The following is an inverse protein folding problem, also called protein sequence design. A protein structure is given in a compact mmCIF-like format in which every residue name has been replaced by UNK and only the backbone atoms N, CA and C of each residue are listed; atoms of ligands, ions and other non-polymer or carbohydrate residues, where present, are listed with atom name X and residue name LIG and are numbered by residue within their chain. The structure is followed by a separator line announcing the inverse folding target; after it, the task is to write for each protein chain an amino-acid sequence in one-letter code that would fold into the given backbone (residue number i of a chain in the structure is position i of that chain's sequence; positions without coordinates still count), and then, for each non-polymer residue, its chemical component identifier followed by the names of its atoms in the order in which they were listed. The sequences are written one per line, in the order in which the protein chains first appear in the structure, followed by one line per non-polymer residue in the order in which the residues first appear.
data_IF_949144245788
#
_entry.id   IF_949144245788
#
_cell.length_a   1.000
_cell.length_b   1.000
_cell.length_c   1.000
_cell.angle_alpha   90.00
_cell.angle_beta   90.00
_cell.angle_gamma   90.00
#
_symmetry.space_group_name_H-M   'P 1'
#
loop_
_entity.id
_entity.type
_entity.pdbx_description
1 polymer ?
#
# COMPACT_ATOMS: atom_id res chain seq x y z
N UNK A 1 21.38 12.25 -14.80
CA UNK A 1 20.35 12.12 -13.29
C UNK A 1 18.84 12.57 -13.96
N UNK A 2 18.22 11.07 -13.46
CA UNK A 2 16.57 11.48 -13.32
C UNK A 2 16.18 12.42 -12.81
N UNK A 3 15.12 13.22 -13.12
CA UNK A 3 14.79 14.62 -12.62
C UNK A 3 13.90 14.45 -11.78
N UNK A 4 13.76 14.48 -10.73
CA UNK A 4 13.28 14.65 -9.14
C UNK A 4 12.13 14.85 -9.24
N UNK A 5 10.66 14.05 -9.05
CA UNK A 5 9.31 14.79 -9.00
C UNK A 5 9.11 15.31 -7.76
N UNK A 6 9.09 16.17 -7.33
CA UNK A 6 9.06 16.82 -6.32
C UNK A 6 7.60 16.70 -5.31
N UNK A 7 6.77 17.13 -6.25
CA UNK A 7 4.93 16.68 -5.79
C UNK A 7 5.14 15.11 -5.06
N UNK A 8 5.69 14.19 -5.89
CA UNK A 8 6.10 12.63 -5.16
C UNK A 8 6.09 12.63 -3.98
N UNK A 9 7.23 13.08 -3.44
CA UNK A 9 8.13 13.63 -2.54
C UNK A 9 6.99 14.08 -0.97
N UNK A 10 6.35 15.52 -1.64
CA UNK A 10 5.21 15.89 -0.82
C UNK A 10 4.31 14.70 -0.56
N UNK A 11 4.04 14.04 -1.57
CA UNK A 11 2.35 13.28 -0.98
C UNK A 11 2.87 11.82 -0.06
N UNK A 12 4.28 11.38 -0.66
CA UNK A 12 5.01 10.34 0.45
C UNK A 12 5.01 11.23 2.10
N UNK A 13 5.20 12.57 2.39
CA UNK A 13 5.28 12.97 3.51
C UNK A 13 4.51 12.91 4.14
N UNK A 14 3.06 13.60 3.16
CA UNK A 14 1.50 13.69 3.27
C UNK A 14 1.17 12.26 3.99
N UNK A 15 1.20 11.05 3.29
CA UNK A 15 1.15 9.63 3.46
C UNK A 15 1.98 8.94 4.89
N UNK A 16 2.75 9.82 5.24
CA UNK A 16 3.84 9.14 6.39
C UNK A 16 2.62 10.00 7.65
N UNK A 17 2.33 11.35 7.45
CA UNK A 17 1.98 11.62 8.54
C UNK A 17 0.31 11.13 8.97
N UNK A 18 -0.17 10.70 7.31
CA UNK A 18 -1.62 10.39 8.10
C UNK A 18 -1.53 8.83 8.49
N UNK A 19 -0.16 7.79 8.41
CA UNK A 19 -0.47 6.84 9.02
C UNK A 19 -0.46 7.01 10.63
N UNK A 20 0.34 8.10 10.95
CA UNK A 20 0.43 8.71 12.58
C UNK A 20 -0.76 8.69 13.11
N UNK A 21 -1.76 9.69 12.40
CA UNK A 21 -2.98 10.45 12.50
C UNK A 21 -3.71 9.21 12.54
N UNK A 22 -4.00 8.12 11.65
CA UNK A 22 -4.93 7.29 11.44
C UNK A 22 -4.48 6.53 12.56
N UNK A 23 -3.36 5.82 13.28
CA UNK A 23 -3.45 5.02 14.26
C UNK A 23 -4.32 5.64 15.54
N UNK A 24 -4.09 7.30 15.99
CA UNK A 24 -4.62 8.14 16.85
C UNK A 24 -5.87 8.39 17.36
N UNK A 25 -6.35 8.85 15.43
CA UNK A 25 -8.00 9.13 15.85
C UNK A 25 -8.48 8.07 15.47
N UNK A 26 -10.00 8.30 16.12
CA UNK A 26 -10.76 7.62 15.89
C UNK A 26 -12.05 8.04 14.73
N UNK A 27 -12.05 9.27 14.46
CA UNK A 27 -12.93 10.44 13.69
C UNK A 27 -12.62 10.01 12.39
N UNK A 28 -11.09 10.05 11.79
CA UNK A 28 -10.34 10.13 10.67
C UNK A 28 -10.16 8.79 10.43
N UNK A 29 -9.88 8.11 11.11
CA UNK A 29 -9.46 6.73 10.95
C UNK A 29 -10.15 6.14 10.10
N UNK A 30 -11.46 5.75 9.34
CA UNK A 30 -11.43 5.28 8.25
C UNK A 30 -11.78 5.63 7.28
N UNK A 31 -11.68 7.12 6.98
CA UNK A 31 -11.14 7.34 6.11
C UNK A 31 -9.92 7.65 5.63
N UNK A 32 -8.47 7.76 6.36
CA UNK A 32 -7.50 7.73 6.63
C UNK A 32 -6.66 6.19 6.09
N UNK A 33 -7.56 5.45 6.38
CA UNK A 33 -7.39 4.21 6.52
C UNK A 33 -8.28 3.83 4.72
N UNK A 34 -8.97 4.67 4.06
CA UNK A 34 -9.52 4.19 3.06
C UNK A 34 -8.67 4.24 1.82
N UNK A 35 -7.20 4.76 2.10
CA UNK A 35 -6.08 5.54 0.92
C UNK A 35 -4.78 6.01 1.47
N UNK A 36 -4.51 6.01 2.47
CA UNK A 36 -3.09 5.90 2.62
C UNK A 36 -2.29 4.68 2.73
N UNK A 37 -2.31 3.44 3.11
CA UNK A 37 -1.77 2.46 2.72
C UNK A 37 -1.54 2.74 0.87
N UNK A 38 -2.73 2.27 0.03
CA UNK A 38 -3.15 2.13 -1.16
C UNK A 38 -2.39 3.31 -2.32
N UNK A 39 -2.00 4.45 -1.34
CA UNK A 39 -1.47 5.25 -1.99
C UNK A 39 -0.28 5.16 -2.09
N UNK A 40 0.39 4.55 -0.91
CA UNK A 40 2.38 4.18 -1.17
C UNK A 40 2.34 3.10 -1.92
N UNK A 41 1.40 2.08 -2.30
CA UNK A 41 1.85 0.92 -3.70
C UNK A 41 1.15 1.62 -5.20
N UNK A 42 0.40 2.96 -4.95
CA UNK A 42 0.19 3.14 -6.21
C UNK A 42 1.43 4.12 -6.63
N UNK A 43 1.88 4.80 -5.97
CA UNK A 43 3.36 5.42 -5.92
C UNK A 43 4.60 4.69 -6.55
N UNK A 44 4.77 3.34 -5.60
CA UNK A 44 5.16 2.48 -5.45
C UNK A 44 5.33 2.00 -7.08
N UNK A 45 4.19 1.87 -7.86
CA UNK A 45 3.86 1.55 -9.23
C UNK A 45 3.79 2.39 -10.00
N UNK A 46 3.97 3.78 -9.94
CA UNK A 46 4.42 4.66 -10.81
C UNK A 46 5.79 5.14 -11.30
N UNK A 47 6.52 4.41 -10.12
CA UNK A 47 7.61 4.67 -10.03
C UNK A 47 8.86 3.22 -10.77
N UNK A 48 8.27 2.22 -10.72
CA UNK A 48 8.37 0.83 -11.20
C UNK A 48 8.56 0.95 -12.43
N UNK A 49 9.61 -0.06 -12.83
CA UNK A 49 10.21 -0.52 -13.80
C UNK A 49 10.32 -1.59 -13.90
N UNK A 50 10.18 -2.50 -14.95
CA UNK A 50 10.66 -3.82 -15.06
C UNK A 50 11.76 -4.31 -15.19
N UNK A 51 12.24 -5.09 -14.33
CA UNK A 51 13.73 -5.76 -14.31
C UNK A 51 13.50 -7.07 -14.43
N UNK A 52 14.67 -8.04 -14.62
CA UNK A 52 14.59 -9.34 -14.60
C UNK A 52 14.80 -9.78 -13.03
N UNK A 53 14.41 -10.70 -12.58
CA UNK A 53 13.46 -11.34 -11.80
C UNK A 53 15.16 -11.05 -10.30
N UNK A 54 16.27 -11.80 -10.65
CA UNK A 54 17.63 -11.20 -10.49
C UNK A 54 17.97 -10.51 -9.64
N UNK A 55 17.89 -9.27 -10.53
CA UNK A 55 18.31 -7.58 -10.77
C UNK A 55 17.02 -7.35 -9.52
N UNK A 56 15.74 -7.31 -9.88
CA UNK A 56 14.78 -7.34 -8.89
C UNK A 56 15.08 -7.61 -7.36
N UNK A 57 15.30 -8.94 -6.97
CA UNK A 57 15.62 -9.34 -6.16
C UNK A 57 16.70 -8.67 -5.08
N UNK A 58 17.86 -8.85 -6.15
CA UNK A 58 19.44 -8.34 -5.51
C UNK A 58 18.93 -6.85 -5.17
N UNK A 59 18.67 -6.01 -6.33
CA UNK A 59 18.61 -4.62 -5.52
C UNK A 59 16.89 -4.11 -4.59
N UNK A 60 16.24 -4.45 -5.31
CA UNK A 60 14.52 -4.10 -4.18
C UNK A 60 14.75 -5.31 -3.24
N UNK A 61 14.89 -6.20 -3.36
CA UNK A 61 15.14 -7.49 -1.84
C UNK A 61 16.22 -6.78 -0.71
N UNK A 62 17.54 -6.63 -1.22
CA UNK A 62 18.59 -5.76 -0.25
C UNK A 62 17.79 -4.85 0.24
N UNK A 63 17.58 -3.82 -0.72
CA UNK A 63 17.21 -2.27 0.11
C UNK A 63 16.15 -2.28 0.77
N UNK A 64 14.79 -3.10 0.58
CA UNK A 64 13.56 -3.19 1.80
C UNK A 64 13.73 -4.49 2.65
N UNK A 65 14.31 -5.47 2.12
CA UNK A 65 14.52 -6.36 3.22
C UNK A 65 15.34 -6.62 4.31
N UNK A 66 16.92 -6.20 3.95
CA UNK A 66 17.51 -5.48 4.95
C UNK A 66 17.12 -4.49 6.21
N UNK A 67 16.75 -3.22 5.67
CA UNK A 67 16.58 -3.01 6.84
C UNK A 67 14.54 -3.13 7.85
N UNK A 68 13.88 -3.75 7.06
CA UNK A 68 12.97 -4.90 7.88
C UNK A 68 13.62 -5.92 8.81
N UNK A 69 14.51 -6.78 8.39
CA UNK A 69 15.27 -7.28 9.24
C UNK A 69 15.90 -6.92 10.38
N UNK A 70 16.79 -5.58 9.99
CA UNK A 70 17.22 -4.99 10.95
C UNK A 70 16.47 -4.31 11.81
N UNK A 71 15.24 -3.83 11.51
CA UNK A 71 14.61 -3.61 12.02
C UNK A 71 13.61 -4.38 13.19
N UNK A 72 13.40 -5.88 12.79
CA UNK A 72 12.54 -6.39 13.36
C UNK A 72 13.78 -7.07 14.49
N UNK A 73 14.88 -7.21 14.40
CA UNK A 73 16.00 -7.81 14.96
C UNK A 73 16.02 -6.68 16.27
N UNK A 74 16.58 -5.20 15.95
CA UNK A 74 16.91 -4.58 16.87
C UNK A 74 15.41 -4.29 18.00
N UNK A 75 14.41 -3.79 17.24
CA UNK A 75 12.98 -3.47 17.92
C UNK A 75 11.73 -4.71 18.60
N UNK A 76 12.51 -6.09 17.84
CA UNK A 76 11.44 -6.95 18.87
C UNK A 76 12.10 -7.82 18.90
N UNK A 77 13.00 -9.16 18.43
CA UNK A 77 13.18 -10.20 18.93
C UNK A 77 14.26 -9.98 19.79
N UNK A 78 15.39 -8.71 19.77
CA UNK A 78 16.29 -8.62 20.73
C UNK A 78 15.74 -8.30 22.02
N UNK A 79 15.07 -7.29 22.17
CA UNK A 79 14.33 -7.12 23.16
C UNK A 79 13.62 -8.40 23.76
N UNK A 80 12.88 -9.07 23.11
CA UNK A 80 11.82 -10.19 23.25
C UNK A 80 12.72 -11.31 23.69
N UNK A 81 14.24 -11.47 23.80
CA UNK A 81 14.51 -12.44 24.28
C UNK A 81 15.28 -11.84 25.35
N UNK A 82 16.21 -11.23 25.52
CA UNK A 82 16.83 -10.32 26.67
C UNK A 82 16.10 -10.44 27.83
N UNK A 83 14.89 -9.44 27.71
CA UNK A 83 13.64 -9.10 28.43
C UNK A 83 12.45 -10.26 28.82
N UNK A 84 12.21 -10.98 28.13
CA UNK A 84 10.65 -11.82 28.48
C UNK A 84 11.56 -12.98 27.99
N UNK A 85 12.74 -13.28 27.70
CA UNK A 85 13.19 -14.94 27.50
C UNK A 85 12.76 -15.33 25.99
N UNK A 86 13.29 -16.59 26.02
CA UNK A 86 13.07 -17.25 24.78
C UNK A 86 11.61 -18.24 25.10
N UNK A 87 10.37 -17.03 23.40
CA UNK A 87 9.31 -17.36 23.75
C UNK A 87 9.19 -17.98 21.93
N UNK A 88 9.00 -19.24 21.70
CA UNK A 88 9.22 -20.10 20.57
C UNK A 88 7.83 -19.38 19.31
N UNK A 89 6.45 -19.50 20.11
CA UNK A 89 5.37 -18.82 19.32
C UNK A 89 5.73 -17.19 18.78
N UNK A 90 6.07 -16.32 19.59
CA UNK A 90 6.52 -15.18 19.50
C UNK A 90 7.68 -15.21 18.39
N UNK A 91 8.45 -15.50 18.53
CA UNK A 91 9.57 -15.58 17.35
C UNK A 91 9.25 -16.65 15.68
N UNK A 92 8.30 -17.42 15.96
CA UNK A 92 7.23 -17.94 14.70
C UNK A 92 6.63 -16.92 14.65
N UNK A 93 5.96 -16.73 15.06
CA UNK A 93 5.10 -15.25 14.52
C UNK A 93 6.00 -13.99 14.02
N UNK A 94 7.07 -13.28 14.58
CA UNK A 94 7.84 -12.70 14.16
C UNK A 94 8.26 -13.21 12.81
N UNK A 95 8.86 -14.32 12.43
CA UNK A 95 9.49 -15.04 11.01
C UNK A 95 8.36 -14.81 10.24
N UNK A 96 6.89 -15.40 10.63
CA UNK A 96 6.30 -15.80 9.65
C UNK A 96 5.51 -13.94 9.15
N UNK A 97 5.66 -13.05 10.20
CA UNK A 97 5.61 -11.50 9.49
C UNK A 97 3.73 -11.49 9.39
N UNK A 98 3.85 -10.12 8.56
CA UNK A 98 3.17 -9.86 8.05
C UNK A 98 1.87 -9.17 9.32
N UNK A 99 1.04 -9.81 8.92
CA UNK A 99 -0.79 -9.85 10.43
C UNK A 99 0.01 -9.90 11.25
N UNK A 100 0.84 -10.82 11.60
CA UNK A 100 1.24 -11.52 13.34
C UNK A 100 2.24 -10.41 13.65
N UNK A 101 2.59 -9.47 13.03
CA UNK A 101 3.91 -8.35 13.94
C UNK A 101 2.58 -7.61 14.26
N UNK A 102 3.20 -6.87 15.57
CA UNK A 102 2.43 -6.32 16.20
C UNK A 102 3.02 -5.18 17.38
N UNK A 103 2.64 -3.92 17.62
CA UNK A 103 3.45 -2.53 18.25
C UNK A 103 3.78 -2.18 17.52
N UNK A 104 5.39 -1.55 18.00
CA UNK A 104 6.29 -1.11 17.13
C UNK A 104 6.92 -1.46 15.91
N UNK A 105 6.67 -2.76 15.63
CA UNK A 105 6.95 -3.69 14.32
C UNK A 105 5.98 -3.66 13.65
N UNK A 106 4.87 -2.92 14.00
CA UNK A 106 3.48 -3.66 13.48
C UNK A 106 3.05 -3.22 12.13
N UNK A 107 4.35 -1.85 11.70
CA UNK A 107 4.76 -1.57 10.14
C UNK A 107 5.31 -2.01 9.43
N UNK A 108 6.32 -3.00 10.03
CA UNK A 108 6.89 -3.84 8.79
C UNK A 108 6.00 -4.36 7.68
N UNK A 109 5.00 -4.79 8.15
CA UNK A 109 3.52 -5.87 6.95
C UNK A 109 3.98 -5.18 5.85
N UNK A 110 3.91 -3.79 5.98
CA UNK A 110 4.12 -3.30 4.20
C UNK A 110 5.10 -3.27 3.40
N UNK A 111 6.26 -3.53 4.55
CA UNK A 111 7.44 -3.87 3.50
C UNK A 111 8.18 -5.63 2.69
N UNK A 112 7.45 -6.54 3.55
CA UNK A 112 7.47 -7.37 2.82
C UNK A 112 6.64 -7.62 2.17
N UNK A 113 5.18 -6.81 2.24
CA UNK A 113 3.71 -7.24 1.15
C UNK A 113 4.28 -6.14 -0.03
N UNK A 114 4.95 -4.89 -0.30
CA UNK A 114 5.60 -4.38 -1.22
C UNK A 114 6.50 -4.92 -2.18
N UNK A 115 7.18 -5.75 -1.36
CA UNK A 115 8.33 -6.50 -2.26
C UNK A 115 7.63 -7.41 -3.05
N UNK A 116 6.79 -8.41 -2.34
CA UNK A 116 6.14 -9.14 -2.83
C UNK A 116 5.09 -8.65 -3.97
N UNK A 117 4.34 -7.54 -4.11
CA UNK A 117 3.74 -6.64 -4.86
C UNK A 117 4.61 -6.77 -6.34
N UNK A 118 5.74 -6.03 -5.85
CA UNK A 118 7.03 -5.84 -7.00
C UNK A 118 7.05 -6.84 -7.68
N UNK A 119 7.41 -7.94 -6.60
CA UNK A 119 7.79 -9.45 -7.49
C UNK A 119 6.61 -9.78 -8.55
N UNK A 120 5.29 -10.05 -8.14
CA UNK A 120 4.04 -10.31 -8.41
C UNK A 120 3.49 -9.50 -9.96
N UNK A 121 4.53 -8.12 -9.83
CA UNK A 121 3.72 -7.37 -10.84
C UNK A 121 4.82 -7.41 -12.26
N UNK A 122 6.13 -7.81 -11.68
CA UNK A 122 7.13 -7.55 -12.93
C UNK A 122 7.09 -9.41 -13.50
N UNK A 123 6.57 -10.41 -12.93
CA UNK A 123 5.81 -11.03 -13.74
C UNK A 123 4.69 -11.39 -14.84
N UNK A 124 4.00 -9.87 -14.56
CA UNK A 124 2.89 -9.57 -15.65
C UNK A 124 3.64 -8.97 -17.20
N UNK A 125 5.20 -8.94 -17.29
CA UNK A 125 5.83 -8.46 -17.86
C UNK A 125 5.30 -8.79 -19.18
N UNK A 126 5.20 -10.31 -19.31
CA UNK A 126 4.88 -10.48 -21.28
C UNK A 126 3.68 -11.06 -21.16
N UNK A 127 2.59 -10.73 -20.09
CA UNK A 127 1.30 -11.13 -20.08
C UNK A 127 0.34 -9.84 -20.86
N UNK A 128 -0.15 -10.67 -22.35
CA UNK A 128 -1.04 -10.28 -23.08
C UNK A 128 -2.29 -9.29 -22.89
N UNK A 129 -2.86 -9.77 -21.72
CA UNK A 129 -4.42 -9.08 -21.15
C UNK A 129 -4.32 -9.07 -19.85
N UNK A 130 -3.28 -8.09 -19.45
CA UNK A 130 -2.41 -7.41 -18.12
C UNK A 130 -3.41 -7.01 -17.23
N UNK A 131 -4.48 -6.07 -17.53
CA UNK A 131 -5.21 -5.24 -17.16
C UNK A 131 -6.51 -6.50 -16.52
N UNK A 132 -7.28 -7.26 -17.00
CA UNK A 132 -7.68 -8.73 -17.09
C UNK A 132 -7.33 -9.42 -16.08
N UNK A 133 -5.98 -10.26 -16.04
CA UNK A 133 -5.07 -10.66 -14.59
C UNK A 133 -5.25 -10.23 -13.78
N UNK A 134 -5.02 -8.67 -13.75
CA UNK A 134 -4.99 -7.78 -12.34
C UNK A 134 -6.08 -7.90 -12.01
N UNK A 135 -7.75 -7.95 -12.48
CA UNK A 135 -8.91 -8.15 -12.07
C UNK A 135 -8.76 -9.14 -11.29
N UNK A 136 -8.40 -10.38 -12.00
CA UNK A 136 -8.74 -11.91 -11.52
C UNK A 136 -8.21 -11.72 -9.77
N UNK A 137 -6.76 -10.98 -10.51
CA UNK A 137 -5.85 -11.00 -9.02
C UNK A 137 -6.64 -10.52 -7.86
N UNK A 138 -7.34 -9.28 -8.12
CA UNK A 138 -8.41 -8.29 -7.20
C UNK A 138 -9.42 -9.23 -6.55
N UNK A 139 -10.27 -9.94 -7.78
CA UNK A 139 -11.31 -10.71 -7.46
C UNK A 139 -10.75 -12.12 -6.46
N UNK A 140 -9.14 -12.49 -6.60
CA UNK A 140 -9.33 -13.56 -6.00
C UNK A 140 -8.34 -13.27 -4.06
N UNK A 141 -8.33 -11.75 -4.38
CA UNK A 141 -8.16 -11.15 -3.23
C UNK A 141 -9.34 -10.69 -2.02
N UNK A 142 -10.70 -10.66 -2.86
CA UNK A 142 -12.29 -10.50 -2.11
C UNK A 142 -12.42 -11.81 -1.63
N UNK A 143 -12.41 -12.73 -2.11
CA UNK A 143 -12.51 -13.93 -2.60
C UNK A 143 -11.68 -14.62 -0.73
N UNK A 144 -10.11 -14.18 -0.34
CA UNK A 144 -9.54 -14.41 0.19
C UNK A 144 -9.50 -13.49 1.59
N UNK A 145 -10.78 -12.45 1.09
CA UNK A 145 -11.33 -11.91 2.95
C UNK A 145 -12.34 -12.46 2.92
N UNK A 146 -13.07 -13.13 2.43
CA UNK A 146 -14.71 -14.38 2.70
C UNK A 146 -13.97 -15.46 3.28
N UNK A 147 -12.48 -16.19 2.92
CA UNK A 147 -11.83 -17.16 3.55
C UNK A 147 -10.23 -16.73 3.94
N UNK A 148 -10.05 -15.68 5.17
CA UNK A 148 -8.93 -15.18 5.07
C UNK A 148 -7.74 -16.42 5.59
N UNK A 149 -6.84 -16.41 4.61
CA UNK A 149 -5.69 -17.27 4.91
C UNK A 149 -4.71 -16.47 4.66
N UNK A 150 -3.77 -16.31 5.88
CA UNK A 150 -2.59 -15.29 6.11
C UNK A 150 -1.68 -16.22 5.03
N UNK A 151 -0.67 -15.51 4.46
CA UNK A 151 0.36 -16.28 3.68
C UNK A 151 1.68 -15.39 4.59
N UNK A 152 2.94 -15.61 4.79
CA UNK A 152 4.11 -15.38 5.20
C UNK A 152 4.42 -13.98 4.76
N UNK A 153 4.84 -12.77 5.45
CA UNK A 153 4.62 -11.68 4.89
C UNK A 153 3.75 -10.77 4.52
N UNK A 154 2.32 -11.27 4.81
CA UNK A 154 1.32 -11.05 3.90
C UNK A 154 1.13 -10.73 2.26
N UNK A 155 1.75 -11.70 1.88
CA UNK A 155 1.92 -12.02 0.73
C UNK A 155 1.08 -12.38 -0.16
N UNK A 156 -0.14 -13.23 0.31
CA UNK A 156 -1.21 -12.68 -0.25
C UNK A 156 -2.36 -11.80 -0.60
N UNK A 157 -2.02 -10.16 0.32
CA UNK A 157 -2.13 -9.02 0.29
C UNK A 157 -1.51 -8.46 -0.90
N UNK A 158 -0.78 -9.07 -1.85
CA UNK A 158 -0.46 -8.59 -2.85
C UNK A 158 -1.09 -8.64 -3.75
N UNK A 159 -2.08 -9.57 -3.77
CA UNK A 159 -3.12 -9.89 -4.82
C UNK A 159 -4.08 -8.87 -4.82
N UNK A 160 -4.12 -7.99 -3.36
CA UNK A 160 -4.64 -6.79 -3.88
C UNK A 160 -4.39 -5.44 -4.02
N UNK A 161 -2.85 -5.80 -3.78
CA UNK A 161 -2.06 -4.13 -3.72
C UNK A 161 -1.83 -4.19 -5.22
N UNK A 162 -1.47 -5.10 -5.91
CA UNK A 162 -1.37 -5.36 -7.73
C UNK A 162 -1.91 -4.65 -8.13
N UNK A 163 -3.59 -4.19 -7.71
CA UNK A 163 -4.38 -3.30 -8.64
C UNK A 163 -4.21 -1.75 -8.44
N UNK A 164 -3.38 -1.32 -7.39
CA UNK A 164 -3.32 -0.14 -6.48
C UNK A 164 -1.90 0.10 -7.32
N UNK A 165 -0.50 -0.97 -7.34
CA UNK A 165 0.42 -0.48 -8.03
C UNK A 165 0.61 -0.66 -9.64
N UNK A 166 -0.63 -1.28 -10.44
CA UNK A 166 -0.88 -1.55 -11.27
C UNK A 166 -1.58 0.20 -12.09
N UNK A 167 -2.46 0.40 -11.20
CA UNK A 167 -3.30 1.90 -11.78
C UNK A 167 -2.07 2.92 -11.39
N UNK A 168 -0.83 3.16 -10.74
CA UNK A 168 0.41 3.67 -10.55
C UNK A 168 1.14 3.89 -11.89
N UNK A 169 1.57 2.11 -12.40
CA UNK A 169 2.03 2.33 -13.46
C UNK A 169 1.62 3.00 -14.27
N UNK A 170 0.12 2.78 -15.16
CA UNK A 170 -0.46 3.05 -15.80
C UNK A 170 -0.29 4.53 -15.73
N UNK A 171 -0.80 5.12 -14.51
CA UNK A 171 -1.30 6.61 -14.77
C UNK A 171 0.37 7.38 -14.98
N UNK A 172 1.21 6.50 -15.13
CA UNK A 172 2.62 7.69 -15.26
C UNK A 172 2.31 7.65 -16.54
N UNK A 173 2.26 6.18 -17.61
CA UNK A 173 2.92 5.69 -18.68
C UNK A 173 2.00 6.68 -19.76
N UNK A 174 0.66 7.02 -19.37
CA UNK A 174 -0.67 7.37 -20.20
C UNK A 174 -0.20 8.96 -19.88
N UNK A 175 0.76 9.49 -19.26
CA UNK A 175 1.04 11.03 -18.49
C UNK A 175 -0.65 11.40 -18.54
N UNK A 176 -1.52 10.94 -17.87
CA UNK A 176 -3.02 11.51 -18.04
C UNK A 176 -3.39 13.48 -18.21
N UNK A 177 -3.08 13.43 -18.72
CA UNK A 177 -3.31 15.36 -18.99
C UNK A 177 -4.59 15.76 -18.49
N UNK A 178 -5.09 14.76 -17.50
CA UNK A 178 -6.67 15.44 -17.02
C UNK A 178 -6.28 16.27 -15.77
N UNK A 179 -6.14 17.07 -15.56
CA UNK A 179 -6.39 18.28 -14.64
C UNK A 179 -7.76 19.26 -14.18
N UNK A 180 -8.79 18.37 -13.62
CA UNK A 180 -9.62 18.62 -12.79
C UNK A 180 -9.30 20.06 -12.39
N UNK A 181 -10.46 20.67 -12.00
CA UNK A 181 -10.06 21.98 -11.40
C UNK A 181 -9.94 21.75 -9.62
N UNK A 182 -8.73 22.04 -9.05
CA UNK A 182 -8.40 21.64 -7.67
C UNK A 182 -9.41 21.80 -6.56
N UNK A 183 -10.61 22.27 -6.52
CA UNK A 183 -11.98 22.74 -5.74
C UNK A 183 -12.68 21.16 -5.89
N UNK A 184 -12.84 20.38 -7.60
CA UNK A 184 -13.43 19.17 -7.82
C UNK A 184 -12.76 18.18 -6.07
N UNK A 185 -11.37 17.99 -6.52
CA UNK A 185 -10.71 17.38 -5.47
C UNK A 185 -11.01 17.89 -4.26
N UNK A 186 -11.22 18.61 -3.66
CA UNK A 186 -11.31 18.87 -1.94
C UNK A 186 -12.90 18.44 -1.83
N UNK A 187 -14.02 18.59 -3.02
CA UNK A 187 -15.15 18.48 -2.89
C UNK A 187 -15.27 16.63 -2.51
N UNK A 188 -14.50 16.24 -3.48
CA UNK A 188 -14.20 14.39 -3.56
C UNK A 188 -14.09 14.41 -2.29
N UNK A 189 -12.73 14.79 -1.34
CA UNK A 189 -12.19 14.62 -0.31
C UNK A 189 -13.02 14.66 0.56
N UNK A 190 -14.05 15.75 0.88
CA UNK A 190 -14.87 16.53 1.73
C UNK A 190 -15.82 15.04 1.94
N UNK A 191 -16.15 14.75 0.44
CA UNK A 191 -17.52 13.79 0.20
C UNK A 191 -17.04 12.14 0.82
N UNK A 192 -15.70 12.09 0.89
CA UNK A 192 -15.21 10.70 0.80
C UNK A 192 -14.79 10.56 2.42
N UNK A 193 -14.65 11.95 3.35
CA UNK A 193 -14.61 11.96 4.63
C UNK A 193 -16.15 11.32 5.17
N UNK A 194 -16.92 12.45 4.68
CA UNK A 194 -18.72 12.02 5.07
C UNK A 194 -19.06 10.98 4.83
N UNK A 195 -18.36 10.14 3.65
CA UNK A 195 -19.01 8.70 3.56
C UNK A 195 -18.22 7.85 4.61
N UNK A 196 -17.34 8.29 4.62
CA UNK A 196 -16.17 7.31 5.34
C UNK A 196 -16.38 7.35 7.23
N UNK A 197 -17.03 8.07 7.26
CA UNK A 197 -17.79 8.30 8.78
C UNK A 197 -19.10 7.83 9.14
N UNK A 198 -19.52 8.08 7.82
CA UNK A 198 -21.54 7.12 7.76
C UNK A 198 -21.40 5.56 7.47
N UNK A 199 -20.49 5.75 7.01
CA UNK A 199 -19.98 4.07 6.31
C UNK A 199 -18.64 3.44 6.56
N UNK A 200 -18.45 3.12 7.85
CA UNK A 200 -17.15 2.47 8.02
C UNK A 200 -17.07 1.22 7.52
N UNK A 201 -17.89 0.66 6.70
CA UNK A 201 -17.32 -0.75 5.85
C UNK A 201 -16.67 -0.11 4.92
N UNK A 202 -16.25 0.67 4.20
CA UNK A 202 -15.65 1.34 3.01
C UNK A 202 -13.94 1.01 3.12
N UNK A 203 -13.90 1.04 4.61
CA UNK A 203 -12.56 1.36 5.32
C UNK A 203 -11.39 0.17 4.73
N UNK A 204 -10.18 0.33 4.42
CA UNK A 204 -9.35 -0.65 3.39
C UNK A 204 -8.36 -0.74 4.85
N UNK A 205 -8.38 -1.75 5.45
CA UNK A 205 -7.11 -2.48 6.36
C UNK A 205 -6.51 -3.58 5.93
N UNK A 206 -5.71 -3.40 5.32
CA UNK A 206 -5.11 -4.37 4.17
C UNK A 206 -4.15 -5.04 5.20
N UNK A 207 -3.82 -4.59 6.10
CA UNK A 207 -2.60 -5.69 7.10
C UNK A 207 -4.32 -7.19 7.62
N UNK A 208 -5.25 -6.59 7.99
CA UNK A 208 -5.99 -7.78 7.94
C UNK A 208 -6.89 -8.27 7.33
N UNK A 209 -6.91 -8.22 5.75
CA UNK A 209 -7.63 -8.38 5.07
C UNK A 209 -8.89 -8.04 4.86
N UNK A 210 -8.93 -7.26 5.25
CA UNK A 210 -10.47 -6.21 5.15
C UNK A 210 -10.30 -5.20 3.91
N UNK A 211 -10.76 -5.63 3.39
CA UNK A 211 -10.52 -4.76 1.80
C UNK A 211 -12.23 -3.93 1.61
N UNK A 212 -12.73 -3.91 2.35
CA UNK A 212 -14.16 -2.86 2.64
C UNK A 212 -15.27 -3.63 1.71
N UNK A 213 -15.91 -3.10 1.52
CA UNK A 213 -17.12 -3.33 0.38
C UNK A 213 -16.54 -3.54 -1.03
N UNK A 214 -16.61 -4.79 -1.56
CA UNK A 214 -15.63 -5.48 -3.01
C UNK A 214 -15.93 -4.16 -4.28
N UNK A 215 -15.00 -3.65 -5.02
CA UNK A 215 -14.78 -2.65 -5.70
C UNK A 215 -15.28 -1.19 -5.20
N UNK A 216 -16.21 -0.92 -4.56
CA UNK A 216 -16.60 -0.09 -4.40
C UNK A 216 -15.56 0.64 -3.41
N UNK A 217 -14.67 -0.24 -2.28
CA UNK A 217 -13.97 0.79 -1.22
C UNK A 217 -12.51 0.67 -2.68
N UNK A 218 -11.97 -0.29 -3.05
CA UNK A 218 -10.74 0.13 -3.74
C UNK A 218 -11.32 0.67 -5.02
N UNK A 219 -12.30 1.34 -5.45
CA UNK A 219 -12.81 2.42 -6.61
C UNK A 219 -12.65 3.77 -5.63
N UNK A 220 -13.18 4.20 -4.34
CA UNK A 220 -13.52 5.47 -3.69
C UNK A 220 -12.08 5.67 -3.29
N UNK A 221 -10.94 4.67 -3.15
CA UNK A 221 -9.46 5.11 -2.68
C UNK A 221 -9.05 5.31 -3.70
N UNK A 222 -9.01 4.62 -5.36
CA UNK A 222 -8.07 5.15 -6.30
C UNK A 222 -8.79 7.01 -6.58
N UNK A 223 -9.89 7.34 -6.45
CA UNK A 223 -10.48 8.79 -6.63
C UNK A 223 -10.17 9.41 -5.65
N UNK A 224 -9.65 8.69 -4.13
CA UNK A 224 -9.04 10.04 -3.37
C UNK A 224 -7.66 9.92 -3.80
N UNK A 225 -6.41 8.72 -4.04
CA UNK A 225 -5.52 9.52 -4.65
C UNK A 225 -5.70 10.30 -5.88
N UNK A 226 -6.07 9.67 -6.68
CA UNK A 226 -6.10 10.88 -7.65
C UNK A 226 -6.69 12.27 -7.40
N UNK A 227 -7.28 12.56 -6.54
CA UNK A 227 -7.80 13.76 -6.20
C UNK A 227 -6.27 14.53 -5.47
N UNK A 228 -5.36 13.59 -4.60
CA UNK A 228 -4.40 14.08 -3.80
C UNK A 228 -3.63 14.52 -4.81
N UNK A 229 -3.36 13.10 -5.78
CA UNK A 229 -2.17 13.56 -7.19
C UNK A 229 -2.76 14.66 -8.07
N UNK A 230 -3.89 14.91 -7.95
CA UNK A 230 -4.12 16.61 -8.68
C UNK A 230 -3.88 17.65 -7.68
N UNK A 231 -4.31 17.93 -6.54
CA UNK A 231 -3.40 19.39 -5.76
C UNK A 231 -2.35 19.48 -5.65
N UNK A 232 -1.47 18.10 -5.53
CA UNK A 232 -0.05 18.13 -5.22
C UNK A 232 0.51 18.56 -6.85
N UNK A 233 -0.02 18.03 -8.07
CA UNK A 233 0.81 18.14 -9.18
C UNK A 233 0.34 19.52 -9.61
N UNK A 234 0.83 20.53 -9.44
CA UNK A 234 1.56 21.73 -9.83
C UNK A 234 0.09 22.13 -11.15
N UNK A 235 -0.53 23.02 -10.80
CA UNK A 235 -1.52 24.00 -11.79
C UNK A 235 0.03 24.48 -12.64
N UNK A 236 -0.04 24.66 -13.74
CA UNK A 236 1.09 25.23 -14.33
C UNK A 236 0.78 26.93 -14.77
N UNK A 237 -0.50 27.24 -14.03
CA UNK A 237 -0.97 28.43 -14.15
C UNK A 237 -0.94 28.93 -12.45
N UNK A 238 0.01 28.47 -11.81
CA UNK A 238 0.17 29.49 -10.74
C UNK A 238 1.18 28.61 -10.13
#
# INVERSE_FOLDING_TARGET
MQKRIEYLDSIKALGIILVVIGHYTSFLNSFIFLFHMPLFFFISGFLFKYEDNKTLLQKKGKRLMTPYITYLLLFYLIPLILIKGFIPEKIIKAIFGGAYLFGSVGVLWFVSCLFATMFLYNQTKSIKHKNLFIIIMLLLAYINQIYPYYLPGNANVALFTVFFFHLGYIYRQKYLNIHPPVYISFIIITTLIIASYTYPLIKLELKTIKYGIPFLSAFLSSLCILSVFNIFKKNPNT
#
